data_IF_178621470757
#
_entry.id   IF_178621470757
#
_cell.length_a   1.000
_cell.length_b   1.000
_cell.length_c   1.000
_cell.angle_alpha   90.00
_cell.angle_beta   90.00
_cell.angle_gamma   90.00
#
_symmetry.space_group_name_H-M   'P 1'
#
loop_
_entity.id
_entity.type
_entity.pdbx_description
1 polymer ?
#
# COMPACT_ATOMS: atom_id res chain seq x y z
N UNK A 1 5.04 8.14 -2.58
CA UNK A 1 4.83 8.16 -0.73
C UNK A 1 6.22 7.70 -0.31
N UNK A 2 6.81 9.15 0.56
CA UNK A 2 7.82 8.65 1.65
C UNK A 2 7.29 7.81 2.77
N UNK A 3 8.76 7.09 2.86
CA UNK A 3 8.50 6.54 4.24
C UNK A 3 8.62 6.98 5.35
N UNK A 4 8.56 7.85 5.47
CA UNK A 4 8.28 8.71 6.96
C UNK A 4 7.22 9.12 6.95
N UNK A 5 6.72 9.87 5.59
CA UNK A 5 4.93 10.21 5.77
C UNK A 5 4.05 9.03 6.18
N UNK A 6 4.32 7.40 5.81
CA UNK A 6 4.08 6.68 5.73
C UNK A 6 3.82 5.80 7.57
N UNK A 7 4.99 6.05 7.91
CA UNK A 7 5.28 5.61 9.22
C UNK A 7 4.50 6.79 10.65
N UNK A 8 4.31 7.81 10.14
CA UNK A 8 3.86 9.12 11.05
C UNK A 8 2.21 8.54 10.65
N UNK A 9 1.39 7.63 10.18
CA UNK A 9 0.08 7.51 9.51
C UNK A 9 -0.41 6.52 10.85
N UNK A 10 -1.50 6.73 11.53
CA UNK A 10 -2.01 5.72 12.50
C UNK A 10 -2.34 4.04 11.69
N UNK A 11 -2.75 3.10 12.36
CA UNK A 11 -3.31 2.09 11.92
C UNK A 11 -4.34 2.18 10.70
N UNK A 12 -5.31 3.17 11.48
CA UNK A 12 -6.59 3.25 10.59
C UNK A 12 -6.66 4.03 9.07
N UNK A 13 -5.62 4.85 9.10
CA UNK A 13 -4.91 5.82 7.92
C UNK A 13 -4.30 4.98 7.27
N UNK A 14 -3.58 4.05 7.68
CA UNK A 14 -2.48 3.10 6.18
C UNK A 14 -3.69 1.96 6.03
N UNK A 15 -4.98 1.38 6.57
CA UNK A 15 -5.61 0.84 6.44
C UNK A 15 -6.61 1.54 5.00
N UNK A 16 -6.88 2.38 5.35
CA UNK A 16 -7.59 3.31 4.85
C UNK A 16 -6.80 3.75 3.41
N UNK A 17 -5.57 4.09 3.45
CA UNK A 17 -4.63 4.12 2.26
C UNK A 17 -4.31 3.16 1.28
N UNK A 18 -4.64 1.95 2.08
CA UNK A 18 -4.08 0.57 1.36
C UNK A 18 -5.81 0.17 0.94
N UNK A 19 -6.29 0.43 1.22
CA UNK A 19 -8.23 -0.02 0.14
C UNK A 19 -7.82 0.85 -0.46
N UNK A 20 -7.57 2.29 -0.65
CA UNK A 20 -7.61 2.63 -1.90
C UNK A 20 -6.86 2.53 -2.88
N UNK A 21 -5.29 2.16 -2.46
CA UNK A 21 -4.69 1.87 -3.47
C UNK A 21 -4.89 0.60 -4.52
N UNK A 22 -5.31 -0.39 -3.38
CA UNK A 22 -5.73 -1.68 -3.87
C UNK A 22 -7.00 -1.23 -5.22
N UNK A 23 -7.89 -0.19 -4.86
CA UNK A 23 -8.73 -0.02 -5.42
C UNK A 23 -8.64 0.58 -6.84
N UNK A 24 -7.55 1.75 -6.83
CA UNK A 24 -7.01 1.91 -7.66
C UNK A 24 -6.32 1.42 -8.94
N UNK A 25 -5.24 0.02 -8.01
CA UNK A 25 -4.93 -0.52 -8.81
C UNK A 25 -5.70 -1.97 -9.13
N UNK A 26 -6.67 -2.06 -8.79
CA UNK A 26 -7.82 -3.03 -9.71
C UNK A 26 -8.49 -2.23 -10.95
N UNK A 27 -8.76 -0.96 -10.37
CA UNK A 27 -9.42 -0.40 -11.60
C UNK A 27 -8.25 -0.18 -13.13
N UNK A 28 -6.98 -0.19 -12.92
CA UNK A 28 -6.26 -0.03 -13.72
C UNK A 28 -5.83 -1.24 -14.31
N UNK A 29 -5.80 -2.53 -13.29
CA UNK A 29 -5.55 -3.44 -14.17
C UNK A 29 -7.11 -3.95 -15.04
N UNK A 30 -8.00 -3.79 -14.59
CA UNK A 30 -9.26 -3.71 -15.38
C UNK A 30 -8.91 -2.88 -16.79
N UNK A 31 -8.83 -1.94 -16.93
CA UNK A 31 -8.41 -0.69 -17.93
C UNK A 31 -7.41 -1.81 -18.88
N UNK A 32 -6.45 -2.07 -18.34
CA UNK A 32 -5.57 -2.65 -18.86
C UNK A 32 -6.05 -4.05 -20.05
N UNK A 33 -6.47 -4.90 -19.61
CA UNK A 33 -7.21 -5.83 -19.98
C UNK A 33 -8.82 -5.61 -20.86
N UNK A 34 -8.81 -4.39 -20.88
CA UNK A 34 -10.39 -4.25 -21.62
C UNK A 34 -9.78 -3.29 -22.89
N UNK A 35 -9.17 -2.34 -22.52
CA UNK A 35 -8.34 -0.92 -23.46
C UNK A 35 -7.04 -1.13 -23.42
N UNK A 36 -6.31 -0.75 -24.34
CA UNK A 36 -5.05 -0.44 -24.43
C UNK A 36 -4.39 0.95 -23.60
N UNK A 37 -5.38 1.19 -23.42
CA UNK A 37 -4.79 2.76 -21.98
C UNK A 37 -4.66 2.36 -20.66
N UNK A 38 -3.08 1.88 -20.17
CA UNK A 38 -2.64 1.47 -19.43
C UNK A 38 -1.59 2.33 -18.82
N UNK A 39 -1.13 2.59 -17.76
CA UNK A 39 -0.16 3.08 -17.32
C UNK A 39 0.95 2.10 -16.71
N UNK A 40 2.03 1.87 -17.03
CA UNK A 40 2.57 0.95 -16.14
C UNK A 40 3.48 1.29 -14.91
N UNK A 41 3.91 2.80 -15.14
CA UNK A 41 4.43 3.34 -14.33
C UNK A 41 3.97 3.66 -13.09
N UNK A 42 2.30 4.20 -13.09
CA UNK A 42 1.35 4.15 -11.73
C UNK A 42 1.36 2.86 -11.44
N UNK A 43 1.21 1.38 -12.19
CA UNK A 43 0.74 0.23 -11.46
C UNK A 43 1.94 -0.15 -10.28
N UNK A 44 3.14 -0.01 -10.88
CA UNK A 44 4.57 -0.15 -9.91
C UNK A 44 4.92 0.52 -9.37
N UNK A 45 4.23 2.06 -9.05
CA UNK A 45 4.27 2.79 -8.12
C UNK A 45 3.24 2.18 -6.83
N UNK A 46 2.15 1.93 -7.55
CA UNK A 46 1.11 1.07 -6.52
C UNK A 46 0.69 0.28 -5.58
N UNK A 47 1.91 -0.75 -6.61
CA UNK A 47 2.43 -2.00 -6.05
C UNK A 47 2.97 -1.83 -4.57
N UNK A 48 4.06 -0.66 -5.50
CA UNK A 48 5.09 -0.69 -4.32
C UNK A 48 4.68 0.05 -2.70
N UNK A 49 3.38 0.66 -3.23
CA UNK A 49 2.87 1.47 -1.83
C UNK A 49 1.96 0.47 -0.81
N UNK A 50 1.27 -0.38 -1.78
CA UNK A 50 0.68 -1.59 -1.29
C UNK A 50 1.78 -2.08 -0.40
N UNK A 51 2.72 -3.00 -0.97
CA UNK A 51 4.20 -3.33 -0.42
C UNK A 51 4.44 -3.25 1.25
N UNK A 52 4.54 -1.54 1.12
CA UNK A 52 5.40 -0.68 2.30
C UNK A 52 4.44 -0.75 3.15
N UNK A 53 3.08 -0.18 3.03
CA UNK A 53 1.88 -0.24 3.92
C UNK A 53 1.88 -1.38 4.18
N UNK A 54 1.70 -2.61 3.84
CA UNK A 54 1.88 -4.12 4.51
C UNK A 54 2.80 -4.39 5.44
N UNK A 55 3.91 -4.08 4.67
CA UNK A 55 5.07 -4.25 5.89
C UNK A 55 5.01 -3.37 7.21
N UNK A 56 4.49 -2.12 7.24
CA UNK A 56 4.21 -1.24 8.44
C UNK A 56 3.65 -1.77 8.78
N UNK A 57 2.00 -2.19 8.64
CA UNK A 57 0.64 -3.03 9.28
C UNK A 57 1.49 -4.53 10.00
N UNK A 58 2.50 -5.05 9.26
CA UNK A 58 2.75 -6.59 9.83
C UNK A 58 3.83 -5.60 11.19
N UNK A 59 4.35 -5.08 11.28
CA UNK A 59 5.41 -4.65 12.13
C UNK A 59 4.50 -4.19 13.32
N UNK A 60 3.60 -3.65 13.11
CA UNK A 60 3.04 -2.96 14.34
C UNK A 60 2.59 -3.95 15.09
N UNK A 61 2.06 -5.02 13.77
CA UNK A 61 1.28 -6.35 14.65
C UNK A 61 2.17 -6.58 15.60
N UNK A 62 3.20 -7.05 15.21
CA UNK A 62 4.26 -7.50 15.90
C UNK A 62 4.70 -7.14 17.18
N UNK A 63 5.04 -5.77 17.07
CA UNK A 63 5.06 -5.15 18.13
C UNK A 63 4.32 -4.72 19.11
N UNK A 64 2.78 -4.83 18.94
CA UNK A 64 1.75 -5.53 19.88
C UNK A 64 1.89 -6.60 20.56
N UNK A 65 2.56 -7.82 19.79
CA UNK A 65 2.11 -8.93 20.32
C UNK A 65 3.65 -9.14 21.52
N UNK A 66 4.28 -7.95 21.43
CA UNK A 66 5.39 -7.88 22.63
C UNK A 66 6.80 -7.99 22.07
N UNK A 67 6.62 -8.16 20.01
CA UNK A 67 8.15 -8.13 20.18
C UNK A 67 8.62 -7.23 20.24
N UNK A 68 9.94 -7.45 20.34
CA UNK A 68 10.54 -6.09 20.50
C UNK A 68 11.29 -5.43 19.17
N UNK A 69 11.18 -4.00 19.15
CA UNK A 69 11.93 -3.74 17.74
C UNK A 69 13.25 -3.78 18.37
N UNK A 70 14.31 -4.65 17.02
CA UNK A 70 15.59 -4.62 16.67
C UNK A 70 16.65 -3.47 16.29
#
# INVERSE_FOLDING_TARGET
MKTDETRGKTNSELEFDLANHKKELFGLRFKAATDAGTNPARIRQLRRQIARIHTMLHERVLKIRGQEPR
#
